data_IF_943561293149
#
_entry.id   IF_943561293149
#
_cell.length_a   1.000
_cell.length_b   1.000
_cell.length_c   1.000
_cell.angle_alpha   90.00
_cell.angle_beta   90.00
_cell.angle_gamma   90.00
#
_symmetry.space_group_name_H-M   'P 1'
#
loop_
_entity.id
_entity.type
_entity.pdbx_description
1 polymer ?
#
# COMPACT_ATOMS: atom_id res chain seq x y z
N UNK A 1 -4.59 -9.42 -16.96
CA UNK A 1 -4.74 -8.95 -15.35
C UNK A 1 -4.71 -7.87 -14.78
N UNK A 2 -5.41 -6.62 -14.31
CA UNK A 2 -4.69 -5.68 -14.05
C UNK A 2 -4.94 -5.84 -11.99
N UNK A 3 -3.60 -5.89 -11.69
CA UNK A 3 -3.34 -5.96 -10.39
C UNK A 3 -4.21 -5.14 -9.95
N UNK A 4 -4.98 -4.65 -8.87
CA UNK A 4 -5.58 -4.08 -7.57
C UNK A 4 -4.85 -4.22 -6.67
N UNK A 5 -4.32 -2.84 -6.41
CA UNK A 5 -3.49 -2.01 -5.18
C UNK A 5 -4.77 -1.39 -3.99
N UNK A 6 -4.01 -2.00 -3.34
CA UNK A 6 -5.04 -1.03 -2.09
C UNK A 6 -5.57 0.07 -2.12
N UNK A 7 -4.92 1.10 -2.53
CA UNK A 7 -5.37 2.59 -3.45
C UNK A 7 -5.04 2.60 -4.09
N UNK A 8 -6.14 2.75 -5.61
CA UNK A 8 -6.31 2.90 -6.88
C UNK A 8 -5.28 3.59 -7.18
N UNK A 9 -4.39 5.05 -6.81
CA UNK A 9 -3.46 5.47 -7.16
C UNK A 9 -2.22 5.28 -6.93
N UNK A 10 -1.81 4.35 -6.29
CA UNK A 10 -0.43 4.03 -5.94
C UNK A 10 0.47 2.95 -6.61
N UNK A 11 1.11 3.02 -7.46
CA UNK A 11 2.20 2.73 -7.98
C UNK A 11 2.14 1.71 -7.46
N UNK A 12 2.86 0.38 -7.74
CA UNK A 12 3.98 -0.19 -6.96
C UNK A 12 5.26 -0.40 -6.47
N UNK A 13 5.91 0.91 -6.97
CA UNK A 13 6.89 1.85 -6.81
C UNK A 13 6.66 2.40 -6.07
N UNK A 14 5.52 3.05 -5.87
CA UNK A 14 4.78 3.59 -4.37
C UNK A 14 4.94 2.41 -3.20
N UNK A 15 4.24 2.11 -3.51
CA UNK A 15 3.78 0.79 -2.19
C UNK A 15 5.19 0.29 -1.86
N UNK A 16 6.07 0.13 -2.83
CA UNK A 16 7.78 -0.32 -2.11
C UNK A 16 8.18 0.55 -1.47
N UNK A 17 8.43 1.52 -1.93
CA UNK A 17 8.87 3.24 -1.17
C UNK A 17 8.76 3.29 -0.09
N UNK A 18 6.93 3.29 -0.12
CA UNK A 18 6.38 3.39 1.59
C UNK A 18 7.02 2.27 2.47
N UNK A 19 7.18 1.06 2.18
CA UNK A 19 7.22 0.04 3.21
C UNK A 19 8.93 0.01 3.31
N UNK A 20 9.43 -0.03 2.42
CA UNK A 20 10.55 0.23 2.78
C UNK A 20 11.02 1.67 3.86
N UNK A 21 10.17 2.67 3.51
CA UNK A 21 10.46 3.58 4.60
C UNK A 21 9.91 3.32 6.05
N UNK A 22 9.16 2.69 6.16
CA UNK A 22 8.57 1.63 7.70
C UNK A 22 9.84 1.06 8.12
N UNK A 23 10.21 -0.18 6.94
CA UNK A 23 11.11 -0.83 7.61
C UNK A 23 12.56 -0.11 7.72
N UNK A 24 12.88 0.74 7.61
CA UNK A 24 14.13 1.64 7.93
C UNK A 24 14.22 1.74 9.09
N UNK A 25 12.61 2.22 9.97
CA UNK A 25 12.61 2.23 11.40
C UNK A 25 13.04 1.10 12.41
N UNK A 26 12.53 -0.18 11.54
CA UNK A 26 12.62 -1.08 12.68
C UNK A 26 14.25 -2.18 12.66
N UNK A 27 15.04 -1.21 12.76
CA UNK A 27 16.12 -1.44 12.55
C UNK A 27 16.80 -2.68 11.54
N UNK A 28 15.90 -3.66 11.29
CA UNK A 28 15.61 -4.66 10.27
C UNK A 28 16.73 -4.52 9.10
N UNK A 29 17.29 -5.68 8.67
CA UNK A 29 18.21 -5.11 7.25
C UNK A 29 17.24 -6.12 6.31
N UNK A 30 16.13 -6.05 6.48
CA UNK A 30 15.25 -6.52 5.44
C UNK A 30 14.65 -4.95 4.18
N UNK A 31 14.74 -5.10 2.93
CA UNK A 31 13.98 -4.30 2.06
C UNK A 31 13.03 -5.39 1.22
N UNK A 32 12.29 -5.11 1.04
CA UNK A 32 10.78 -5.31 0.49
C UNK A 32 11.37 -4.84 -1.44
N UNK A 33 11.32 -5.59 -2.50
CA UNK A 33 11.58 -5.87 -4.12
C UNK A 33 10.51 -5.42 -4.73
N UNK A 34 9.84 -6.40 -4.88
CA UNK A 34 8.14 -6.54 -5.02
C UNK A 34 6.83 -6.89 -4.55
N UNK A 35 5.82 -6.64 -4.91
CA UNK A 35 4.64 -6.95 -4.51
C UNK A 35 4.52 -8.49 -5.67
N UNK A 36 4.24 -9.45 -3.88
CA UNK A 36 3.20 -10.62 -4.91
C UNK A 36 1.99 -11.11 -5.40
N UNK A 37 1.30 -10.45 -4.25
CA UNK A 37 -0.16 -10.59 -4.08
C UNK A 37 -0.74 -9.12 -3.29
N UNK A 38 -1.64 -8.57 -3.98
CA UNK A 38 -2.91 -7.57 -3.22
C UNK A 38 -4.22 -8.46 -3.08
N UNK A 39 -4.52 -8.15 -1.88
CA UNK A 39 -5.81 -8.37 -1.72
C UNK A 39 -6.36 -6.98 -0.51
N UNK A 40 -7.37 -6.62 -1.15
CA UNK A 40 -7.97 -5.06 -0.09
C UNK A 40 -6.62 -4.57 0.18
N UNK A 41 -6.88 -4.26 1.43
CA UNK A 41 -5.63 -3.30 2.17
C UNK A 41 -4.52 -3.97 2.86
N UNK A 42 -4.43 -4.89 1.72
CA UNK A 42 -3.25 -5.88 2.29
C UNK A 42 -2.32 -6.39 0.96
N UNK A 43 -1.27 -6.37 1.34
CA UNK A 43 -0.25 -6.85 0.12
C UNK A 43 0.73 -7.88 1.05
N UNK A 44 1.13 -8.90 0.62
CA UNK A 44 2.40 -9.65 -0.21
C UNK A 44 3.61 -9.13 -0.63
N UNK A 45 4.58 -8.80 -0.13
CA UNK A 45 6.06 -8.65 -0.34
C UNK A 45 7.17 -9.51 -0.35
N UNK A 46 7.67 -9.36 -1.77
CA UNK A 46 8.89 -10.28 -1.50
C UNK A 46 9.96 -9.46 -0.97
N UNK A 47 10.85 -10.02 -0.13
CA UNK A 47 12.47 -9.07 0.31
C UNK A 47 13.20 -9.74 -0.59
N UNK A 48 14.20 -8.90 -0.37
CA UNK A 48 15.68 -9.01 -0.66
C UNK A 48 15.93 -10.96 -0.09
N UNK A 49 15.83 -10.98 0.83
CA UNK A 49 16.00 -12.08 1.61
C UNK A 49 15.23 -13.35 1.18
N UNK A 50 14.97 -13.22 -0.24
CA UNK A 50 13.58 -14.59 -0.26
C UNK A 50 12.87 -14.53 0.89
N UNK A 51 12.32 -13.94 1.60
CA UNK A 51 11.05 -14.27 2.39
C UNK A 51 10.38 -13.36 2.38
N UNK A 52 8.95 -13.76 2.36
CA UNK A 52 7.56 -13.14 2.22
C UNK A 52 7.09 -11.70 3.69
N UNK A 53 6.96 -10.73 3.50
CA UNK A 53 6.97 -9.88 4.63
C UNK A 53 4.76 -9.70 3.98
N UNK A 54 3.99 -9.80 4.56
CA UNK A 54 2.55 -8.99 4.56
C UNK A 54 2.45 -7.90 5.47
N UNK A 55 2.22 -6.89 4.76
CA UNK A 55 1.41 -5.32 4.82
C UNK A 55 0.13 -5.64 4.87
N UNK A 56 -0.22 -4.98 5.85
CA UNK A 56 -1.47 -3.99 6.14
C UNK A 56 -1.67 -3.16 5.92
N UNK A 57 -2.09 -2.03 5.37
CA UNK A 57 -2.82 -0.62 5.04
C UNK A 57 -4.25 -0.49 6.14
N UNK A 58 -4.22 0.90 6.62
CA UNK A 58 -5.31 1.38 6.97
C UNK A 58 -6.50 1.21 6.39
N UNK A 59 -7.72 1.46 5.97
CA UNK A 59 -8.72 2.00 5.20
C UNK A 59 -9.03 3.26 5.42
N UNK A 60 -8.76 3.87 4.41
CA UNK A 60 -8.72 5.43 4.13
C UNK A 60 -9.96 6.01 3.14
N UNK A 61 -10.84 6.45 3.03
CA UNK A 61 -12.28 7.26 2.49
C UNK A 61 -11.44 7.88 1.77
N UNK A 62 -10.09 8.22 1.62
CA UNK A 62 -9.42 8.98 0.12
C UNK A 62 -8.72 8.23 -0.57
N UNK A 63 -8.52 7.98 -1.73
CA UNK A 63 -7.74 7.52 -3.13
C UNK A 63 -6.18 7.74 -2.77
N UNK A 64 -5.77 9.17 -2.39
CA UNK A 64 -4.52 9.44 -2.24
C UNK A 64 -3.81 9.46 -0.96
N UNK A 65 -4.29 8.63 0.03
CA UNK A 65 -3.47 8.28 1.02
C UNK A 65 -3.72 7.00 1.90
N UNK A 66 -2.35 6.26 2.49
CA UNK A 66 -2.21 5.26 2.77
C UNK A 66 -1.81 5.66 3.88
N UNK A 67 -1.95 4.85 5.16
CA UNK A 67 -0.99 4.12 6.40
C UNK A 67 -0.58 3.08 6.45
N UNK A 68 0.74 3.06 6.70
CA UNK A 68 1.59 1.34 6.75
C UNK A 68 0.38 0.69 8.62
N UNK A 69 -0.27 0.02 9.01
CA UNK A 69 -1.10 -0.37 9.92
C UNK A 69 -0.07 -1.33 10.74
N UNK A 70 0.50 -2.61 9.92
CA UNK A 70 1.31 -3.39 10.75
C UNK A 70 1.73 -4.26 9.46
N UNK A 71 3.25 -4.39 9.74
CA UNK A 71 4.19 -5.52 9.04
C UNK A 71 4.48 -6.64 9.52
N UNK A 72 4.27 -7.89 9.26
CA UNK A 72 4.70 -8.92 9.49
C UNK A 72 5.09 -10.07 8.25
N UNK A 73 6.58 -10.71 9.17
CA UNK A 73 7.02 -11.56 8.30
C UNK A 73 5.86 -13.12 8.36
N UNK A 74 5.93 -13.47 7.43
CA UNK A 74 5.17 -14.81 7.17
C UNK A 74 6.17 -15.80 7.70
N UNK A 75 6.01 -15.99 8.39
CA UNK A 75 6.91 -17.58 8.91
C UNK A 75 7.20 -18.78 8.09
N UNK A 76 5.77 -18.90 6.85
CA UNK A 76 6.26 -20.36 6.30
C UNK A 76 5.41 -19.80 4.81
N UNK A 77 6.09 -19.55 4.08
CA UNK A 77 4.98 -19.36 3.06
C UNK A 77 4.26 -20.14 2.22
N UNK A 78 4.30 -21.59 2.55
CA UNK A 78 3.60 -22.55 2.20
C UNK A 78 2.20 -22.74 2.90
N UNK A 79 2.46 -21.91 3.94
CA UNK A 79 1.44 -22.46 5.13
C UNK A 79 0.26 -21.36 5.14
N UNK A 80 -0.82 -21.55 5.09
CA UNK A 80 -1.86 -20.65 5.44
C UNK A 80 -1.65 -19.86 6.45
N UNK A 81 -1.81 -18.20 6.36
CA UNK A 81 -1.89 -17.33 7.62
C UNK A 81 -3.02 -16.74 7.67
N UNK A 82 -3.55 -16.51 9.32
CA UNK A 82 -4.81 -15.85 9.31
C UNK A 82 -4.51 -14.06 10.37
N UNK A 83 -5.37 -13.51 10.22
CA UNK A 83 -5.44 -12.55 11.19
C UNK A 83 -6.17 -11.89 12.13
N UNK A 84 -5.62 -11.67 13.57
CA UNK A 84 -6.91 -11.58 14.67
C UNK A 84 -6.54 -9.97 14.91
N UNK A 85 -7.71 -9.88 15.72
CA UNK A 85 -7.88 -8.32 15.59
C UNK A 85 -6.49 -7.21 15.91
N UNK A 86 -6.79 -5.92 15.94
CA UNK A 86 -6.19 -4.88 16.01
C UNK A 86 -4.48 -4.87 15.76
N UNK A 87 -4.26 -5.33 14.61
CA UNK A 87 -2.58 -5.25 14.05
C UNK A 87 -2.01 -6.56 14.43
N UNK A 88 -2.23 -7.52 15.53
CA UNK A 88 -1.78 -8.71 15.58
C UNK A 88 -1.37 -9.50 14.34
N UNK A 89 -0.41 -10.19 14.40
CA UNK A 89 -0.34 -11.29 13.42
C UNK A 89 -1.09 -12.46 14.51
N UNK A 90 -1.78 -12.96 13.43
CA UNK A 90 -2.78 -14.75 13.59
C UNK A 90 -1.41 -15.93 13.22
N UNK A 91 -2.24 -16.40 12.72
CA UNK A 91 -1.10 -18.09 12.50
C UNK A 91 -0.36 -17.91 11.26
N UNK A 92 0.73 -18.27 11.54
CA UNK A 92 2.32 -18.32 10.63
C UNK A 92 2.38 -16.66 10.25
N UNK A 93 2.29 -15.66 11.21
CA UNK A 93 2.67 -14.05 11.03
C UNK A 93 3.45 -13.93 12.38
N UNK A 94 4.70 -13.06 12.49
CA UNK A 94 5.20 -12.64 13.28
C UNK A 94 5.44 -10.93 12.78
N UNK A 95 4.53 -10.52 13.76
CA UNK A 95 4.24 -8.88 14.24
C UNK A 95 5.80 -8.09 13.76
N UNK A 96 6.82 -7.44 12.97
CA UNK A 96 7.68 -6.77 13.51
C UNK A 96 7.26 -5.67 13.25
N UNK A 97 6.66 -4.62 12.86
CA UNK A 97 5.99 -3.60 13.54
C UNK A 97 4.09 -3.47 13.48
N UNK A 98 3.78 -2.79 14.33
CA UNK A 98 2.12 -2.44 14.29
C UNK A 98 2.34 -0.67 14.88
N UNK A 99 1.71 0.07 13.87
CA UNK A 99 1.39 1.56 14.05
C UNK A 99 0.79 1.81 14.79
N UNK A 100 -0.48 0.59 15.46
CA UNK A 100 -2.28 0.81 15.57
C UNK A 100 -3.07 1.46 14.54
N UNK A 101 -3.78 1.79 14.92
CA UNK A 101 -5.34 2.72 14.20
C UNK A 101 -4.73 3.77 12.92
N UNK A 102 -3.63 4.31 13.39
CA UNK A 102 -3.67 5.42 12.89
C UNK A 102 -1.63 5.49 12.59
N UNK A 103 -1.24 4.37 11.90
CA UNK A 103 0.05 4.40 11.77
C UNK A 103 0.76 5.56 10.60
N UNK A 104 2.10 5.98 10.25
CA UNK A 104 2.57 6.93 9.45
C UNK A 104 1.67 7.26 8.49
N UNK A 105 1.27 8.39 8.02
CA UNK A 105 0.22 8.70 6.50
C UNK A 105 1.53 9.14 5.02
N UNK A 106 1.08 8.48 4.12
CA UNK A 106 1.82 8.62 3.18
C UNK A 106 1.00 9.13 2.22
N UNK A 107 1.12 10.25 1.79
CA UNK A 107 -0.07 10.96 0.64
C UNK A 107 0.39 11.38 -0.78
N UNK A 108 -0.31 10.91 -1.57
CA UNK A 108 0.56 11.44 -2.70
C UNK A 108 0.57 12.83 -3.37
N UNK A 109 1.34 13.37 -3.96
CA UNK A 109 1.28 14.90 -4.81
C UNK A 109 0.00 14.83 -5.98
N UNK A 110 -0.50 15.88 -5.61
CA UNK A 110 -1.33 16.02 -6.88
C UNK A 110 -0.77 15.78 -8.47
N UNK A 111 0.77 16.11 -8.53
CA UNK A 111 1.25 16.06 -9.77
C UNK A 111 1.00 14.40 -9.90
N UNK A 112 0.96 13.40 -8.98
CA UNK A 112 1.55 12.09 -9.14
C UNK A 112 0.11 11.30 -9.28
N UNK A 113 -1.24 11.75 -8.71
CA UNK A 113 -2.62 11.70 -8.84
C UNK A 113 -2.84 12.18 -10.17
N UNK A 114 -2.57 13.57 -10.86
CA UNK A 114 -3.11 13.80 -12.39
C UNK A 114 -2.39 13.07 -13.21
N UNK A 115 -0.90 12.64 -13.27
CA UNK A 115 -0.07 11.20 -14.04
C UNK A 115 -1.39 10.34 -13.87
N UNK A 116 -1.85 9.70 -12.84
CA UNK A 116 -2.38 8.11 -12.61
C UNK A 116 -3.74 8.52 -13.60
N UNK A 117 -4.27 9.81 -13.38
CA UNK A 117 -5.81 10.05 -13.87
C UNK A 117 -5.29 10.22 -15.32
N UNK A 118 -4.25 10.57 -15.56
CA UNK A 118 -3.71 11.04 -17.20
C UNK A 118 -4.17 9.83 -17.87
N UNK A 119 -3.33 8.61 -17.20
CA UNK A 119 -2.65 7.65 -17.94
C UNK A 119 -3.61 6.61 -17.76
N UNK A 120 -5.25 6.63 -16.97
CA UNK A 120 -5.75 5.53 -16.70
C UNK A 120 -7.40 6.00 -17.36
N UNK A 121 -7.57 7.33 -17.71
CA UNK A 121 -8.74 8.02 -18.44
C UNK A 121 -8.23 7.37 -20.14
N UNK A 122 -9.77 6.79 -20.30
CA UNK A 122 -9.89 6.92 -21.95
C UNK A 122 -9.21 7.88 -23.10
N UNK A 123 -8.16 7.24 -23.82
CA UNK A 123 -7.69 8.30 -24.78
C UNK A 123 -8.20 8.88 -25.78
N UNK A 124 -8.37 10.39 -26.58
CA UNK A 124 -7.51 11.06 -25.67
C UNK A 124 -7.88 11.38 -24.28
N UNK A 125 -7.24 11.45 -23.28
CA UNK A 125 -7.79 11.81 -21.99
C UNK A 125 -7.88 13.59 -21.92
N UNK A 126 -9.63 13.85 -21.82
CA UNK A 126 -10.10 15.20 -21.00
C UNK A 126 -9.19 15.49 -20.17
N UNK A 127 -8.66 16.80 -20.38
CA UNK A 127 -7.84 17.74 -19.37
C UNK A 127 -8.67 18.45 -18.01
N UNK A 128 -9.87 18.38 -18.46
CA UNK A 128 -10.99 19.10 -17.22
C UNK A 128 -11.46 18.03 -16.61
N UNK A 129 -11.82 16.66 -16.96
CA UNK A 129 -11.92 15.26 -16.48
C UNK A 129 -11.09 14.64 -15.76
N UNK A 130 -9.17 15.39 -15.90
CA UNK A 130 -8.34 14.73 -15.03
C UNK A 130 -8.63 15.36 -14.09
N UNK A 131 -8.44 16.83 -14.18
CA UNK A 131 -8.83 17.97 -13.06
C UNK A 131 -9.85 17.79 -12.05
N UNK A 132 -10.82 17.63 -12.58
CA UNK A 132 -11.93 17.01 -11.71
C UNK A 132 -12.12 16.13 -11.02
N UNK A 133 -11.50 14.50 -11.37
CA UNK A 133 -10.85 13.54 -10.86
C UNK A 133 -9.47 13.94 -10.08
N UNK A 134 -8.74 14.70 -10.11
CA UNK A 134 -8.00 14.85 -9.04
C UNK A 134 -8.55 15.88 -7.61
N UNK A 135 -9.30 16.62 -7.86
CA UNK A 135 -9.65 17.69 -7.03
C UNK A 135 -10.67 16.71 -5.69
N UNK A 136 -11.38 16.12 -6.81
CA UNK A 136 -12.12 14.81 -5.99
C UNK A 136 -11.47 13.78 -5.30
N UNK A 137 -9.79 13.88 -5.80
CA UNK A 137 -9.30 12.45 -4.89
C UNK A 137 -8.98 13.33 -3.57
N UNK A 138 -8.85 14.21 -3.90
CA UNK A 138 -7.60 15.08 -2.79
C UNK A 138 -9.71 15.24 -1.41
N UNK A 139 -10.36 15.31 -1.88
CA UNK A 139 -12.00 16.06 -1.23
C UNK A 139 -11.86 17.71 -1.44
N UNK A 140 -11.68 18.09 -2.39
CA UNK A 140 -12.03 19.54 -2.96
C UNK A 140 -13.04 19.42 -3.42
N UNK A 141 -13.68 20.67 -3.37
CA UNK A 141 -15.14 20.97 -3.94
C UNK A 141 -15.11 20.67 -5.43
N UNK A 142 -15.99 20.10 -5.91
CA UNK A 142 -15.28 20.57 -7.65
C UNK A 142 -15.61 21.64 -8.37
#
# INVERSE_FOLDING_TARGET
MSTYYPVRAFTEKRLIEVVNQELATTRLRVRVTSIVKSDGFKCVFKTNTKKHLMVQFAPFNSWVRIQVRAIHRIRDSFKPYTYMFNGQGGKNLETLMCNGEEGQAYQLSEDEVRKYFSETLPQPANPEKVELNVKRAFGMAA
#
